data_IF_361944461570
#
_entry.id   IF_361944461570
#
_cell.length_a   1.000
_cell.length_b   1.000
_cell.length_c   1.000
_cell.angle_alpha   90.00
_cell.angle_beta   90.00
_cell.angle_gamma   90.00
#
_symmetry.space_group_name_H-M   'P 1'
#
loop_
_entity.id
_entity.type
_entity.pdbx_description
1 polymer ?
#
# COMPACT_ATOMS: atom_id res chain seq x y z
N UNK A 1 27.88 -0.71 -6.53
CA UNK A 1 26.80 -1.41 -6.53
C UNK A 1 25.52 -1.53 -6.72
N UNK A 2 25.16 -0.62 -8.01
CA UNK A 2 23.39 -0.26 -8.04
C UNK A 2 22.65 -1.47 -7.37
N UNK A 3 22.15 -1.73 -6.51
CA UNK A 3 20.76 -2.42 -6.35
C UNK A 3 19.62 -1.66 -7.04
N UNK A 4 20.07 -2.68 -7.92
CA UNK A 4 18.31 -2.40 -8.86
C UNK A 4 17.45 -2.48 -8.14
N UNK A 5 16.52 -1.58 -8.15
CA UNK A 5 15.67 -1.32 -6.80
C UNK A 5 14.96 -1.94 -7.33
N UNK A 6 14.66 -3.46 -7.19
CA UNK A 6 13.51 -4.31 -7.40
C UNK A 6 12.51 -3.71 -6.63
N UNK A 7 11.70 -2.76 -7.75
CA UNK A 7 10.78 -2.38 -7.02
C UNK A 7 9.72 -3.33 -7.36
N UNK A 8 9.36 -4.58 -5.62
CA UNK A 8 8.56 -5.30 -5.91
C UNK A 8 7.10 -4.91 -7.06
N UNK A 9 6.14 -6.12 -7.74
CA UNK A 9 5.23 -5.47 -8.08
C UNK A 9 3.65 -5.70 -6.83
N UNK A 10 3.94 -6.01 -5.72
CA UNK A 10 3.07 -5.87 -4.76
C UNK A 10 3.57 -5.47 -3.65
N UNK A 11 3.01 -4.99 -2.69
CA UNK A 11 3.65 -4.87 -1.00
C UNK A 11 2.51 -4.99 -0.44
N UNK A 12 3.27 -6.34 0.78
CA UNK A 12 2.33 -6.68 1.63
C UNK A 12 1.02 -4.83 3.01
N UNK A 13 0.48 -5.34 3.30
CA UNK A 13 0.11 -4.10 4.17
C UNK A 13 0.91 -3.12 5.04
N UNK A 14 1.74 -3.65 5.75
CA UNK A 14 3.26 -3.25 6.44
C UNK A 14 3.94 -2.36 5.58
N UNK A 15 4.76 -3.43 4.18
CA UNK A 15 5.15 -2.53 3.47
C UNK A 15 4.45 -1.26 2.98
N UNK A 16 3.65 -1.39 2.31
CA UNK A 16 2.70 0.00 2.14
C UNK A 16 2.35 0.63 3.46
N UNK A 17 2.45 0.00 3.95
CA UNK A 17 2.16 1.31 5.59
C UNK A 17 3.81 2.64 5.96
N UNK A 18 4.58 1.43 5.44
CA UNK A 18 5.95 2.33 5.77
C UNK A 18 6.36 3.15 4.19
N UNK A 19 5.96 2.47 3.22
CA UNK A 19 5.82 3.69 2.20
C UNK A 19 4.74 4.95 2.36
N UNK A 20 3.95 4.85 2.95
CA UNK A 20 3.03 6.17 3.36
C UNK A 20 3.10 6.61 4.18
N UNK A 21 4.05 5.80 5.03
CA UNK A 21 4.11 6.71 6.66
C UNK A 21 2.91 7.02 7.16
N UNK A 22 1.84 6.01 6.99
CA UNK A 22 1.01 5.67 7.45
C UNK A 22 0.80 4.71 8.46
N UNK A 23 -0.80 3.87 9.37
CA UNK A 23 -0.23 3.32 10.22
C UNK A 23 -1.42 2.01 9.24
N UNK A 24 -1.28 0.82 9.56
CA UNK A 24 -1.96 -0.44 8.69
C UNK A 24 -3.61 -0.38 9.07
N UNK A 25 -4.41 0.36 9.81
CA UNK A 25 -5.57 0.42 9.87
C UNK A 25 -5.85 1.55 8.99
N UNK A 26 -5.27 2.58 8.63
CA UNK A 26 -5.16 3.27 7.24
C UNK A 26 -5.14 2.87 6.17
N UNK A 27 -4.09 1.43 5.99
CA UNK A 27 -4.02 0.80 5.02
C UNK A 27 -5.66 0.00 5.02
N UNK A 28 -5.91 -0.86 5.64
CA UNK A 28 -7.51 -1.76 5.49
C UNK A 28 -8.40 -0.32 5.51
N UNK A 29 -8.69 0.40 6.04
CA UNK A 29 -9.66 1.50 5.20
C UNK A 29 -9.27 1.82 3.73
N UNK A 30 -8.65 2.06 3.32
CA UNK A 30 -7.91 2.72 1.70
C UNK A 30 -8.21 1.44 1.10
N UNK A 31 -7.97 -0.19 1.32
CA UNK A 31 -8.01 -1.12 0.70
C UNK A 31 -10.06 -1.21 1.22
N UNK A 32 -10.94 -1.00 1.96
CA UNK A 32 -12.13 -0.94 2.43
C UNK A 32 -13.19 -0.09 1.58
N UNK A 33 -12.51 1.13 0.85
CA UNK A 33 -13.16 1.51 0.47
C UNK A 33 -12.57 1.93 -1.08
N UNK A 34 -11.80 0.86 -1.64
CA UNK A 34 -11.62 0.45 -2.93
C UNK A 34 -10.69 1.60 -3.37
N UNK A 35 -9.64 2.09 -2.67
CA UNK A 35 -8.53 3.09 -3.29
C UNK A 35 -7.55 2.22 -3.49
N UNK A 36 -6.71 1.09 -2.52
CA UNK A 36 -5.77 0.33 -2.97
C UNK A 36 -6.73 -1.08 -3.38
N UNK A 37 -6.17 -1.55 -4.22
CA UNK A 37 -7.08 -2.95 -4.68
C UNK A 37 -5.96 -3.97 -3.97
N UNK A 38 -6.46 -4.75 -3.56
CA UNK A 38 -6.20 -6.11 -2.87
C UNK A 38 -6.10 -7.28 -3.42
N UNK A 39 -5.28 -8.13 -3.41
CA UNK A 39 -4.92 -9.71 -3.73
C UNK A 39 -4.56 -10.76 -2.30
N UNK A 40 -5.79 -11.63 -2.39
CA UNK A 40 -5.46 -12.31 -0.93
C UNK A 40 -4.55 -13.76 -1.58
N UNK A 41 -3.52 -13.56 -0.99
CA UNK A 41 -2.93 -15.32 -1.08
C UNK A 41 -3.02 -16.26 -0.10
N UNK A 42 -3.80 -17.35 -0.48
CA UNK A 42 -4.15 -18.45 0.25
C UNK A 42 -5.02 -18.02 1.68
N UNK A 43 -5.95 -17.30 0.90
CA UNK A 43 -7.21 -16.61 1.84
C UNK A 43 -6.71 -15.65 3.27
N UNK A 44 -5.22 -15.83 3.71
CA UNK A 44 -5.57 -15.33 5.01
C UNK A 44 -4.01 -13.93 4.62
N UNK A 45 -3.15 -14.18 3.65
CA UNK A 45 -1.89 -12.70 3.02
C UNK A 45 -2.74 -11.65 2.27
N UNK A 46 -2.75 -10.61 2.64
CA UNK A 46 -3.10 -9.58 1.92
C UNK A 46 -2.00 -8.83 1.24
N UNK A 47 -1.99 -8.48 -0.52
CA UNK A 47 -1.04 -8.04 -1.19
C UNK A 47 -1.82 -6.67 -1.83
N UNK A 48 -0.96 -5.31 -1.92
CA UNK A 48 -1.26 -4.60 -2.90
C UNK A 48 -0.51 -4.23 -3.59
N UNK A 49 -0.99 -3.41 -4.68
CA UNK A 49 -0.23 -3.26 -5.79
C UNK A 49 0.68 -1.61 -5.50
N UNK A 50 2.28 -2.16 -6.09
CA UNK A 50 2.86 -1.10 -5.56
C UNK A 50 2.55 -0.03 -6.25
N UNK A 51 2.25 0.13 -7.34
CA UNK A 51 1.97 1.05 -8.47
C UNK A 51 1.06 2.45 -7.56
N UNK A 52 0.06 1.47 -7.37
CA UNK A 52 -1.17 2.49 -6.74
C UNK A 52 -0.58 2.44 -5.30
N UNK A 53 0.17 2.28 -4.49
CA UNK A 53 0.83 2.80 -3.06
C UNK A 53 1.75 3.83 -3.60
N UNK A 54 2.59 3.85 -4.63
CA UNK A 54 3.23 4.81 -5.13
C UNK A 54 2.44 6.11 -5.89
N UNK A 55 1.27 5.80 -6.36
CA UNK A 55 0.75 7.17 -6.47
C UNK A 55 0.03 7.89 -5.45
N UNK A 56 -0.57 6.53 -4.72
CA UNK A 56 -1.18 7.13 -3.21
C UNK A 56 0.08 8.38 -2.33
N UNK A 57 1.28 7.76 -2.85
CA UNK A 57 2.33 8.71 -2.60
C UNK A 57 2.76 10.10 -2.64
N UNK A 58 2.17 10.25 -3.67
CA UNK A 58 2.39 11.59 -4.13
C UNK A 58 1.33 12.53 -3.48
N UNK A 59 0.55 11.91 -3.16
CA UNK A 59 -0.84 12.64 -2.18
C UNK A 59 -0.56 13.05 -1.17
N UNK A 60 -1.39 14.49 -0.72
CA UNK A 60 -1.14 14.80 0.83
C UNK A 60 -1.55 13.81 1.77
N UNK A 61 -0.75 13.31 3.05
CA UNK A 61 -1.27 12.43 3.95
C UNK A 61 -2.30 12.39 4.32
N UNK A 62 -2.67 14.16 4.69
CA UNK A 62 -3.81 14.29 5.56
C UNK A 62 -5.05 13.92 4.41
N UNK A 63 -4.81 13.23 3.28
CA UNK A 63 -6.26 12.75 2.09
C UNK A 63 -6.09 11.47 2.90
N UNK A 64 -5.12 10.36 2.79
CA UNK A 64 -5.27 9.46 3.35
C UNK A 64 -5.48 9.22 4.76
N UNK A 65 -5.74 9.92 5.96
CA UNK A 65 -6.13 9.74 6.49
C UNK A 65 -7.73 10.02 6.77
N UNK A 66 -8.66 10.47 6.17
CA UNK A 66 -9.88 10.81 5.94
C UNK A 66 -10.51 9.92 4.86
N UNK A 67 -9.92 8.63 4.50
CA UNK A 67 -10.76 7.79 3.83
C UNK A 67 -10.83 6.40 4.83
#
# INVERSE_FOLDING_TARGET
MDYDSYVPKFLSRQEAAEVLDTDMATIDRLIATGILDRYRIRDRWIRVLTGQVLELSELPREWLTRC
#
